data_IF_924690374298
#
_entry.id   IF_924690374298
#
_cell.length_a   1.000
_cell.length_b   1.000
_cell.length_c   1.000
_cell.angle_alpha   90.00
_cell.angle_beta   90.00
_cell.angle_gamma   90.00
#
_symmetry.space_group_name_H-M   'P 1'
#
loop_
_entity.id
_entity.type
_entity.pdbx_description
1 polymer ?
#
# COMPACT_ATOMS: atom_id res chain seq x y z
N UNK A 1 -53.40 -18.63 13.71
CA UNK A 1 -52.65 -17.30 13.19
C UNK A 1 -51.45 -16.90 13.69
N UNK A 2 -50.23 -17.24 12.80
CA UNK A 2 -49.24 -17.02 12.72
C UNK A 2 -48.73 -16.39 11.47
N UNK A 3 -49.36 -15.84 10.43
CA UNK A 3 -48.99 -15.05 8.78
C UNK A 3 -48.17 -13.50 9.35
N UNK A 4 -48.29 -13.05 10.61
CA UNK A 4 -48.22 -11.79 11.05
C UNK A 4 -46.68 -11.82 11.35
N UNK A 5 -45.98 -12.77 11.53
CA UNK A 5 -44.80 -12.65 12.39
C UNK A 5 -43.77 -12.86 11.35
N UNK A 6 -44.21 -13.79 10.46
CA UNK A 6 -43.27 -13.84 9.28
C UNK A 6 -43.02 -13.05 7.94
N UNK A 7 -44.18 -12.39 7.87
CA UNK A 7 -44.02 -11.28 6.97
C UNK A 7 -42.93 -9.85 7.70
N UNK A 8 -42.82 -9.85 9.42
CA UNK A 8 -42.04 -8.62 10.15
C UNK A 8 -40.41 -8.88 9.67
N UNK A 9 -40.24 -10.31 9.99
CA UNK A 9 -39.38 -10.84 9.88
C UNK A 9 -38.51 -10.72 7.98
N UNK A 10 -39.67 -10.91 7.86
CA UNK A 10 -39.05 -10.95 5.86
C UNK A 10 -38.43 -9.37 5.70
N UNK A 11 -39.35 -8.66 5.89
CA UNK A 11 -38.83 -6.87 6.05
C UNK A 11 -37.41 -6.93 6.53
N UNK A 12 -37.43 -7.17 7.83
CA UNK A 12 -36.71 -7.06 8.78
C UNK A 12 -34.94 -7.32 7.74
N UNK A 13 -34.78 -8.66 7.27
CA UNK A 13 -33.82 -9.31 6.60
C UNK A 13 -33.71 -8.48 4.90
N UNK A 14 -34.60 -8.25 4.25
CA UNK A 14 -34.49 -7.20 3.34
C UNK A 14 -33.36 -5.99 3.36
N UNK A 15 -34.15 -5.31 4.52
CA UNK A 15 -33.52 -3.91 5.32
C UNK A 15 -32.16 -4.18 5.76
N UNK A 16 -31.26 -4.97 6.26
CA UNK A 16 -30.66 -5.40 6.63
C UNK A 16 -29.20 -5.50 5.91
N UNK A 17 -29.47 -6.35 4.79
CA UNK A 17 -28.83 -7.20 3.50
C UNK A 17 -27.70 -5.85 2.94
N UNK A 18 -28.66 -4.82 2.51
CA UNK A 18 -28.41 -3.55 1.71
C UNK A 18 -27.39 -2.66 2.24
N UNK A 19 -27.22 -2.86 4.31
CA UNK A 19 -26.59 -1.94 4.99
C UNK A 19 -25.29 -2.80 4.73
N UNK A 20 -25.05 -3.74 5.14
CA UNK A 20 -23.87 -4.68 5.21
C UNK A 20 -23.25 -4.65 4.03
N UNK A 21 -23.61 -4.60 2.55
CA UNK A 21 -22.63 -4.36 1.27
C UNK A 21 -22.52 -3.20 1.36
N UNK A 22 -22.76 -1.77 2.11
CA UNK A 22 -22.19 -0.29 2.42
C UNK A 22 -21.26 -0.83 2.85
N UNK A 23 -21.23 -1.32 3.87
CA UNK A 23 -20.00 -0.97 5.17
C UNK A 23 -19.01 -1.73 4.91
N UNK A 24 -19.14 -3.04 4.04
CA UNK A 24 -17.67 -3.92 3.38
C UNK A 24 -17.14 -3.18 2.26
N UNK A 25 -17.49 -2.38 1.62
CA UNK A 25 -16.44 -1.65 0.16
C UNK A 25 -16.44 0.00 0.61
N UNK A 26 -16.26 0.57 1.59
CA UNK A 26 -15.94 1.93 2.04
C UNK A 26 -14.95 2.02 2.54
N UNK A 27 -13.95 0.95 3.58
CA UNK A 27 -13.32 1.13 3.95
C UNK A 27 -11.50 1.27 3.69
N UNK A 28 -11.77 1.37 2.42
CA UNK A 28 -10.59 1.81 1.64
C UNK A 28 -10.60 2.43 0.29
N UNK A 29 -12.18 3.05 0.08
CA UNK A 29 -12.23 4.12 -1.13
C UNK A 29 -12.03 5.20 -1.36
N UNK A 30 -11.52 6.00 0.18
CA UNK A 30 -11.24 7.35 0.11
C UNK A 30 -10.23 7.54 -0.33
N UNK A 31 -9.40 6.14 -0.23
CA UNK A 31 -7.40 6.31 -0.57
C UNK A 31 -7.28 7.75 -1.30
N UNK A 32 -6.50 9.09 -0.61
CA UNK A 32 -6.02 9.48 -1.48
C UNK A 32 -4.74 8.88 -2.01
N UNK A 33 -4.97 8.76 -3.58
CA UNK A 33 -3.52 8.51 -4.34
C UNK A 33 -2.69 9.63 -4.46
N UNK A 34 -2.35 9.66 -3.37
CA UNK A 34 -0.51 10.41 -3.05
C UNK A 34 0.52 10.08 -3.82
N UNK A 35 0.27 8.65 -4.32
CA UNK A 35 0.74 7.91 -5.10
C UNK A 35 1.95 8.67 -5.90
N UNK A 36 3.12 8.28 -5.59
CA UNK A 36 4.73 8.62 -6.11
C UNK A 36 4.73 9.98 -5.60
N UNK A 37 6.31 9.73 -4.94
CA UNK A 37 6.95 11.30 -4.70
C UNK A 37 7.32 11.78 -5.65
N UNK A 38 7.16 13.23 -6.03
CA UNK A 38 6.95 13.57 -7.26
C UNK A 38 8.20 14.43 -7.25
N UNK A 39 9.44 14.32 -7.79
CA UNK A 39 10.91 14.71 -7.81
C UNK A 39 10.33 16.44 -7.75
N UNK A 40 10.86 17.14 -7.12
CA UNK A 40 10.78 18.19 -7.32
C UNK A 40 11.60 18.65 -7.90
N UNK A 41 11.43 20.28 -9.06
CA UNK A 41 11.89 20.91 -10.11
C UNK A 41 13.43 21.35 -9.55
N UNK A 42 14.38 21.04 -9.67
CA UNK A 42 15.76 21.60 -9.47
C UNK A 42 16.31 20.41 -8.49
N UNK A 43 15.75 19.66 -8.30
CA UNK A 43 16.25 18.27 -7.74
C UNK A 43 17.39 18.12 -8.39
N UNK A 44 19.02 17.72 -7.24
CA UNK A 44 19.73 17.21 -7.50
C UNK A 44 20.15 15.49 -7.52
N UNK A 45 20.70 14.81 -8.47
CA UNK A 45 21.09 13.41 -8.39
C UNK A 45 22.30 13.72 -7.39
N UNK A 46 22.00 12.45 -6.48
CA UNK A 46 22.94 12.16 -5.27
C UNK A 46 24.14 11.33 -6.02
N UNK A 47 25.70 11.93 -5.82
CA UNK A 47 27.02 11.52 -6.60
C UNK A 47 26.90 11.08 -8.02
N UNK A 48 25.80 12.17 -8.90
CA UNK A 48 25.76 11.78 -9.97
C UNK A 48 24.83 10.75 -10.58
N UNK A 49 24.42 9.89 -9.57
CA UNK A 49 23.90 8.40 -9.88
C UNK A 49 22.31 8.84 -10.72
N UNK A 50 22.09 8.07 -11.64
CA UNK A 50 20.68 7.90 -12.19
C UNK A 50 19.53 7.13 -11.40
N UNK A 51 20.21 6.11 -10.77
CA UNK A 51 19.63 5.19 -10.13
C UNK A 51 20.13 4.48 -8.93
N UNK A 52 18.92 4.22 -8.06
CA UNK A 52 19.71 3.39 -6.54
C UNK A 52 18.89 2.23 -6.55
N UNK A 53 19.26 1.11 -6.73
CA UNK A 53 18.51 -0.12 -6.44
C UNK A 53 18.81 -0.57 -5.04
N UNK A 54 17.26 -0.61 -4.28
CA UNK A 54 16.86 -0.28 -3.19
C UNK A 54 16.42 -1.75 -2.62
N UNK A 55 17.06 -3.04 -1.99
CA UNK A 55 16.65 -4.05 -1.83
C UNK A 55 16.07 -4.26 -0.58
N UNK A 56 14.84 -4.90 -0.51
CA UNK A 56 14.18 -5.24 1.07
C UNK A 56 13.70 -6.13 1.19
N UNK A 57 12.82 -6.71 2.43
CA UNK A 57 12.30 -8.01 2.51
C UNK A 57 10.87 -7.48 2.60
N UNK A 58 9.85 -7.60 1.75
CA UNK A 58 7.90 -7.31 1.56
C UNK A 58 7.65 -7.93 2.75
N UNK A 59 7.88 -8.11 3.89
CA UNK A 59 7.02 -8.78 5.07
C UNK A 59 6.88 -7.99 6.22
N UNK A 60 5.89 -8.37 7.08
CA UNK A 60 5.59 -7.43 8.26
C UNK A 60 6.76 -7.07 9.22
N UNK A 61 7.47 -8.02 9.63
CA UNK A 61 8.72 -8.17 10.68
C UNK A 61 9.51 -7.00 9.86
N UNK A 62 10.03 -6.72 9.02
CA UNK A 62 10.63 -5.66 8.19
C UNK A 62 9.72 -4.34 7.60
N UNK A 63 8.93 -3.99 8.39
CA UNK A 63 8.16 -3.13 7.67
C UNK A 63 8.58 -1.69 7.14
N UNK A 64 9.65 -1.19 8.18
CA UNK A 64 10.57 0.14 7.94
C UNK A 64 10.49 0.08 6.48
N UNK A 65 11.53 -0.82 5.23
CA UNK A 65 11.31 -0.44 3.99
C UNK A 65 9.86 -0.41 3.81
N UNK A 66 8.79 -1.08 3.74
CA UNK A 66 7.52 -0.98 3.25
C UNK A 66 7.03 0.58 3.62
N UNK A 67 6.73 0.70 4.99
CA UNK A 67 6.64 2.45 4.99
C UNK A 67 7.05 3.32 4.26
N UNK A 68 8.69 3.07 4.09
CA UNK A 68 9.61 3.72 3.38
C UNK A 68 9.46 4.01 1.80
N UNK A 69 9.41 2.86 1.33
CA UNK A 69 8.91 3.23 0.21
C UNK A 69 7.29 3.47 -0.04
N UNK A 70 6.17 3.05 0.68
CA UNK A 70 4.34 3.47 0.69
C UNK A 70 4.29 4.90 0.69
N UNK A 71 5.51 5.73 1.49
CA UNK A 71 5.33 7.02 1.75
C UNK A 71 6.51 8.03 0.95
N UNK A 72 7.04 7.22 0.38
CA UNK A 72 8.44 7.92 -1.06
C UNK A 72 9.53 8.50 0.41
N UNK A 73 9.85 7.65 1.29
CA UNK A 73 11.19 8.43 1.86
C UNK A 73 12.33 8.48 0.71
N UNK A 74 12.03 7.67 0.71
CA UNK A 74 13.52 6.60 -0.35
C UNK A 74 13.35 8.04 -1.49
N UNK A 75 12.43 8.06 -2.38
CA UNK A 75 12.91 8.96 -3.22
C UNK A 75 13.17 10.31 -2.68
N UNK A 76 12.39 10.96 -1.84
CA UNK A 76 12.86 12.12 -1.39
C UNK A 76 14.27 12.60 -0.49
N UNK A 77 14.27 11.33 -0.09
CA UNK A 77 16.09 11.67 0.28
C UNK A 77 17.22 11.46 -1.19
N UNK A 78 16.85 10.84 -2.06
CA UNK A 78 17.52 10.66 -3.55
C UNK A 78 17.49 11.65 -4.50
N UNK A 79 16.60 12.53 -4.28
CA UNK A 79 16.15 13.64 -5.15
C UNK A 79 15.89 13.24 -6.48
N UNK A 80 17.14 13.38 -7.48
CA UNK A 80 16.30 13.58 -8.64
C UNK A 80 17.22 12.12 -9.26
N UNK A 81 17.94 11.46 -7.93
CA UNK A 81 18.24 9.86 -8.21
C UNK A 81 16.91 9.10 -7.74
N UNK A 82 16.38 8.37 -9.09
CA UNK A 82 15.12 7.64 -9.08
C UNK A 82 15.85 5.93 -7.85
N UNK A 83 14.70 5.71 -7.36
CA UNK A 83 14.08 5.23 -6.14
C UNK A 83 14.23 3.49 -7.41
N UNK A 84 14.77 2.57 -7.23
CA UNK A 84 14.33 1.20 -8.14
C UNK A 84 14.46 0.08 -7.07
N UNK A 85 13.16 -0.28 -6.48
CA UNK A 85 12.84 -1.52 -5.46
C UNK A 85 13.57 -2.84 -6.11
N UNK A 86 13.72 -3.44 -5.28
CA UNK A 86 14.24 -4.89 -5.20
C UNK A 86 14.21 -5.35 -3.93
N UNK A 87 12.26 -6.68 -4.69
CA UNK A 87 11.81 -7.28 -3.61
C UNK A 87 12.96 -8.48 -3.13
N UNK A 88 13.47 -8.83 -1.69
CA UNK A 88 13.92 -10.39 -1.63
C UNK A 88 12.91 -11.07 -0.49
N UNK A 89 13.36 -12.24 -0.87
CA UNK A 89 12.61 -13.24 0.34
C UNK A 89 13.26 -13.74 1.23
N UNK A 90 14.74 -13.97 1.14
CA UNK A 90 15.49 -14.49 1.96
C UNK A 90 16.97 -13.87 2.26
N UNK A 91 17.46 -13.85 2.99
CA UNK A 91 18.58 -13.61 3.06
C UNK A 91 19.73 -13.80 2.29
N UNK A 92 19.95 -15.08 1.89
CA UNK A 92 20.99 -15.42 1.00
C UNK A 92 20.83 -15.10 -0.52
N UNK A 93 19.05 -14.84 -0.84
CA UNK A 93 19.34 -14.05 -2.06
C UNK A 93 19.47 -12.18 -1.80
N UNK A 94 19.35 -11.89 -0.94
CA UNK A 94 19.62 -10.46 -0.27
C UNK A 94 21.81 -10.46 -0.37
N UNK A 95 22.35 -11.18 0.10
CA UNK A 95 23.62 -11.24 -0.01
C UNK A 95 24.54 -11.57 -1.66
N UNK A 96 23.36 -12.29 -2.30
CA UNK A 96 23.73 -13.03 -3.56
C UNK A 96 23.93 -11.38 -4.56
N UNK A 97 22.95 -10.86 -3.93
CA UNK A 97 22.98 -9.10 -4.75
C UNK A 97 23.42 -8.66 -4.45
N UNK A 98 24.50 -8.47 -3.73
CA UNK A 98 25.59 -7.46 -3.29
C UNK A 98 26.84 -8.04 -3.77
N UNK A 99 26.93 -8.99 -4.32
CA UNK A 99 28.21 -9.24 -4.90
C UNK A 99 28.58 -9.26 -6.28
#
# INVERSE_FOLDING_TARGET
>A
MPASSALRRSFAVLAALPLLTLAACGYGSQAKDDGTAKVAAGAKKIDGLDTVKIGYFGNLTHGTALVGMQKGFFQKALGATKVEPALFNAGPSEIEALN
#
